data_IF_690774795126
#
_entry.id   IF_690774795126
#
_cell.length_a   1.000
_cell.length_b   1.000
_cell.length_c   1.000
_cell.angle_alpha   90.00
_cell.angle_beta   90.00
_cell.angle_gamma   90.00
#
_symmetry.space_group_name_H-M   'P 1'
#
loop_
_entity.id
_entity.type
_entity.pdbx_description
1 polymer ?
#
# COMPACT_ATOMS: atom_id res chain seq x y z
N UNK A 1 16.95 29.46 30.99
CA UNK A 1 15.87 28.51 30.66
C UNK A 1 15.42 27.51 31.24
N UNK A 2 16.70 26.73 31.73
CA UNK A 2 15.98 25.95 32.87
C UNK A 2 15.36 25.94 33.85
N UNK A 3 15.91 26.99 34.58
CA UNK A 3 15.08 27.37 35.78
C UNK A 3 13.28 27.73 36.04
N UNK A 4 12.83 27.82 34.28
CA UNK A 4 11.66 28.22 34.43
C UNK A 4 10.57 26.75 34.02
N UNK A 5 11.89 25.76 33.25
CA UNK A 5 11.25 24.51 33.26
C UNK A 5 11.52 23.65 34.39
N UNK A 6 12.11 23.84 35.37
CA UNK A 6 12.21 23.02 36.65
C UNK A 6 10.83 23.64 37.69
N UNK A 7 10.45 25.05 37.52
CA UNK A 7 9.27 25.64 38.28
C UNK A 7 8.46 24.71 37.69
N UNK A 8 7.99 24.79 36.46
CA UNK A 8 6.91 24.17 36.09
C UNK A 8 6.14 22.42 35.68
N UNK A 9 7.52 22.07 36.00
CA UNK A 9 7.88 20.78 35.97
C UNK A 9 6.57 19.44 36.32
N UNK A 10 6.26 19.88 37.46
CA UNK A 10 4.96 19.10 38.03
C UNK A 10 3.71 18.91 36.48
N UNK A 11 3.39 20.36 36.54
CA UNK A 11 3.06 20.77 35.19
C UNK A 11 3.07 19.77 33.63
N UNK A 12 4.24 20.12 33.22
CA UNK A 12 4.75 19.65 32.21
C UNK A 12 5.00 18.10 32.28
N UNK A 13 4.76 17.52 33.05
CA UNK A 13 4.92 15.97 33.24
C UNK A 13 3.57 15.66 33.42
N UNK A 14 2.92 16.09 34.35
CA UNK A 14 1.56 15.36 34.88
C UNK A 14 0.56 15.62 34.01
N UNK A 15 0.18 16.95 33.19
CA UNK A 15 -0.56 17.00 31.83
C UNK A 15 -0.58 16.36 30.71
N UNK A 16 0.26 15.90 30.37
CA UNK A 16 0.83 15.07 29.22
C UNK A 16 0.79 13.87 29.82
N UNK A 17 1.06 13.27 30.56
CA UNK A 17 0.51 12.12 31.51
C UNK A 17 -0.95 11.36 31.50
N UNK A 18 -1.75 12.77 32.09
CA UNK A 18 -2.86 12.80 32.19
C UNK A 18 -3.97 12.46 30.82
N UNK A 19 -3.13 13.39 29.85
CA UNK A 19 -3.76 13.23 28.71
C UNK A 19 -3.55 11.79 27.87
N UNK A 20 -2.11 11.44 27.96
CA UNK A 20 -1.91 9.75 27.70
C UNK A 20 -2.90 8.76 28.04
N UNK A 21 -3.16 9.03 29.45
CA UNK A 21 -4.28 7.81 30.21
C UNK A 21 -5.75 8.27 29.91
N UNK A 22 -6.02 9.09 29.09
CA UNK A 22 -7.26 9.54 28.67
C UNK A 22 -7.49 9.04 27.22
N UNK A 23 -5.97 9.26 26.62
CA UNK A 23 -6.29 9.06 24.74
C UNK A 23 -6.16 7.42 24.96
N UNK A 24 -5.57 6.89 25.76
CA UNK A 24 -5.72 5.45 25.85
C UNK A 24 -6.93 4.79 26.80
N UNK A 25 -7.50 5.49 27.13
CA UNK A 25 -9.42 4.92 27.48
C UNK A 25 -10.18 5.33 26.54
N UNK A 26 -9.50 6.50 25.68
CA UNK A 26 -10.68 6.77 24.34
C UNK A 26 -10.31 5.55 23.12
N UNK A 27 -9.00 5.48 23.03
CA UNK A 27 -8.51 3.82 22.26
C UNK A 27 -9.28 2.57 22.30
N UNK A 28 -9.88 2.77 23.81
CA UNK A 28 -11.29 1.08 23.40
C UNK A 28 -12.36 1.35 23.11
N UNK A 29 -13.00 2.71 22.69
CA UNK A 29 -13.58 2.49 22.11
C UNK A 29 -13.80 2.27 20.40
N UNK A 30 -12.31 2.23 19.69
CA UNK A 30 -11.88 1.99 18.50
C UNK A 30 -12.59 0.17 18.02
N UNK A 31 -12.67 -0.11 17.36
CA UNK A 31 -13.24 -1.45 17.13
C UNK A 31 -11.57 -2.21 16.87
N UNK A 32 -12.17 -3.63 17.28
CA UNK A 32 -10.87 -4.20 17.50
C UNK A 32 -10.66 -4.74 15.71
N UNK A 33 -9.21 -4.39 15.09
CA UNK A 33 -9.12 -4.87 13.70
C UNK A 33 -8.18 -6.09 13.86
N UNK A 34 -8.63 -6.99 13.24
CA UNK A 34 -8.08 -8.48 12.48
C UNK A 34 -7.15 -8.45 11.03
N UNK A 35 -5.84 -9.02 11.50
CA UNK A 35 -5.48 -8.39 10.31
C UNK A 35 -4.74 -10.12 9.93
N UNK A 36 -5.42 -10.41 8.55
CA UNK A 36 -5.35 -11.67 7.36
C UNK A 36 -3.56 -11.80 6.90
N UNK A 37 -2.96 -12.24 7.11
CA UNK A 37 -1.45 -12.30 6.64
C UNK A 37 -1.62 -13.84 5.18
N UNK A 38 -1.15 -13.39 4.48
CA UNK A 38 -0.98 -14.14 3.40
C UNK A 38 0.93 -14.12 2.51
N UNK A 39 0.91 -15.29 2.22
CA UNK A 39 2.43 -15.21 1.37
C UNK A 39 2.52 -15.81 0.52
N UNK A 40 3.13 -14.72 -1.08
CA UNK A 40 2.99 -15.27 -2.42
C UNK A 40 4.35 -15.54 -2.77
N UNK A 41 4.96 -16.29 -3.49
CA UNK A 41 6.26 -16.64 -4.18
C UNK A 41 6.15 -16.33 -5.58
N UNK A 42 6.63 -15.90 -5.71
CA UNK A 42 6.81 -14.63 -7.33
C UNK A 42 8.26 -14.37 -7.28
N UNK A 43 8.72 -13.85 -8.82
CA UNK A 43 9.66 -13.39 -8.97
C UNK A 43 9.82 -12.44 -8.42
N UNK A 44 11.02 -11.22 -8.38
CA UNK A 44 11.02 -9.78 -7.59
C UNK A 44 10.49 -8.86 -8.75
N UNK A 45 10.61 -9.11 -9.76
CA UNK A 45 9.79 -7.98 -10.60
C UNK A 45 8.34 -8.29 -10.24
N UNK A 46 8.00 -9.56 -10.77
CA UNK A 46 6.30 -9.69 -10.26
C UNK A 46 5.72 -9.74 -9.26
N UNK A 47 6.28 -10.10 -8.09
CA UNK A 47 6.06 -9.35 -5.77
C UNK A 47 6.10 -8.17 -6.85
N UNK A 48 6.89 -7.04 -7.13
CA UNK A 48 6.50 -5.30 -6.95
C UNK A 48 5.20 -5.14 -7.82
N UNK A 49 5.21 -5.76 -9.27
CA UNK A 49 4.28 -5.51 -10.05
C UNK A 49 2.49 -5.89 -9.69
N UNK A 50 2.76 -6.79 -8.73
CA UNK A 50 1.41 -7.70 -8.30
C UNK A 50 1.26 -6.95 -6.62
N UNK A 51 2.15 -6.26 -6.02
CA UNK A 51 1.93 -5.89 -4.89
C UNK A 51 1.07 -3.98 -5.63
N UNK A 52 1.57 -3.62 -6.83
CA UNK A 52 0.88 -2.32 -7.53
C UNK A 52 -0.26 -2.51 -7.95
N UNK A 53 -0.85 -3.84 -8.33
CA UNK A 53 -1.75 -3.99 -9.32
C UNK A 53 -3.22 -4.58 -7.98
N UNK A 54 -2.57 -5.30 -7.13
CA UNK A 54 -3.82 -5.16 -6.34
C UNK A 54 -3.73 -4.31 -5.58
N UNK A 55 -3.32 -3.12 -5.29
CA UNK A 55 -3.67 -1.36 -4.91
C UNK A 55 -4.42 -0.75 -5.81
N UNK A 56 -4.67 -1.45 -6.72
CA UNK A 56 -5.35 -0.73 -7.74
C UNK A 56 -6.89 -0.61 -7.62
N UNK A 57 -7.43 0.53 -8.02
CA UNK A 57 -9.30 0.46 -8.07
C UNK A 57 -9.82 -1.09 -8.96
N UNK A 58 -9.34 -1.11 -9.95
CA UNK A 58 -9.68 -2.20 -11.03
C UNK A 58 -9.69 -3.49 -9.95
N UNK A 59 -8.82 -3.98 -8.99
CA UNK A 59 -8.59 -5.28 -8.51
C UNK A 59 -10.02 -5.01 -6.76
N UNK A 60 -9.67 -4.04 -6.23
CA UNK A 60 -10.33 -3.34 -5.09
C UNK A 60 -11.99 -3.42 -5.27
N UNK A 61 -12.22 -2.56 -6.55
CA UNK A 61 -13.58 -2.64 -6.91
C UNK A 61 -14.16 -4.14 -7.17
N UNK A 62 -13.59 -5.34 -7.61
CA UNK A 62 -14.14 -5.99 -7.81
C UNK A 62 -14.27 -7.13 -6.42
N UNK A 63 -13.77 -6.73 -6.11
CA UNK A 63 -13.66 -7.36 -3.76
C UNK A 63 -14.65 -6.27 -3.55
N UNK A 64 -14.86 -5.23 -3.77
CA UNK A 64 -15.78 -4.46 -3.00
C UNK A 64 -17.56 -4.75 -3.80
N UNK A 65 -17.52 -5.00 -4.83
CA UNK A 65 -18.64 -5.58 -5.58
C UNK A 65 -18.87 -7.02 -5.20
N UNK A 66 -18.14 -8.18 -4.85
CA UNK A 66 -18.03 -9.17 -4.75
C UNK A 66 -18.56 -9.55 -3.47
N UNK A 67 -18.28 -9.04 -2.09
CA UNK A 67 -18.16 -8.89 -0.71
C UNK A 67 -19.46 -7.67 -0.38
N UNK A 68 -19.52 -7.06 -1.16
CA UNK A 68 -21.22 -6.20 -1.41
C UNK A 68 -20.53 -5.29 -0.12
N UNK A 69 -19.39 -4.54 -0.20
CA UNK A 69 -19.00 -3.55 0.66
C UNK A 69 -19.69 -2.00 0.57
N UNK A 70 -19.76 -1.93 -0.87
CA UNK A 70 -20.76 -1.06 -0.89
C UNK A 70 -22.34 -0.62 -0.58
N UNK A 71 -22.51 -1.26 0.52
CA UNK A 71 -24.67 -1.36 0.59
C UNK A 71 -24.33 0.07 1.41
N UNK A 72 -23.58 -0.16 2.37
CA UNK A 72 -24.16 1.28 3.21
C UNK A 72 -23.13 2.23 2.91
N UNK A 73 -22.39 2.41 1.84
CA UNK A 73 -21.66 3.90 1.70
C UNK A 73 -21.21 3.84 0.04
N UNK A 74 -21.11 5.08 -0.19
CA UNK A 74 -20.51 5.38 -1.88
C UNK A 74 -19.29 4.32 -2.34
N UNK A 75 -19.30 3.76 -3.52
CA UNK A 75 -18.58 3.30 -3.81
C UNK A 75 -16.58 3.60 -3.62
N UNK A 76 -16.91 5.21 -4.12
CA UNK A 76 -15.40 5.79 -3.55
C UNK A 76 -14.85 5.41 -2.12
N UNK A 77 -16.18 5.56 -1.06
CA UNK A 77 -15.34 5.39 0.18
C UNK A 77 -15.21 4.35 0.44
N UNK A 78 -15.87 2.98 0.05
CA UNK A 78 -16.06 1.55 0.30
C UNK A 78 -13.89 1.25 -0.26
N UNK A 79 -13.59 2.16 -1.40
CA UNK A 79 -12.22 1.95 -1.91
C UNK A 79 -11.02 2.91 -0.85
N UNK A 80 -11.72 3.80 -0.09
CA UNK A 80 -10.82 4.04 0.70
C UNK A 80 -10.47 3.42 1.81
N UNK A 81 -11.70 3.08 1.89
CA UNK A 81 -11.53 1.94 3.77
C UNK A 81 -10.78 0.91 3.17
N UNK A 82 -11.27 0.25 2.09
CA UNK A 82 -10.39 -0.99 1.90
C UNK A 82 -8.91 -0.45 1.28
N UNK A 83 -8.45 0.41 0.69
CA UNK A 83 -7.53 1.14 0.36
C UNK A 83 -6.67 0.93 1.57
N UNK A 84 -7.26 1.39 2.47
CA UNK A 84 -6.23 1.74 4.28
C UNK A 84 -5.96 0.50 4.30
N UNK A 85 -6.69 -0.58 4.68
CA UNK A 85 -7.02 -1.48 5.40
C UNK A 85 -6.39 -2.57 4.45
N UNK A 86 -5.43 -2.46 3.08
CA UNK A 86 -5.05 -3.03 2.27
C UNK A 86 -3.58 -2.55 2.70
N UNK A 87 -2.68 -3.74 2.62
CA UNK A 87 -1.28 -3.66 2.63
C UNK A 87 -0.43 -4.66 2.06
N UNK A 88 -0.04 -4.30 1.07
CA UNK A 88 0.98 -5.63 0.02
C UNK A 88 2.41 -4.73 -0.02
N UNK A 89 3.34 -6.17 0.30
CA UNK A 89 5.29 -5.85 0.70
C UNK A 89 5.69 -6.67 -0.20
N UNK A 90 6.25 -5.97 -1.24
CA UNK A 90 7.12 -7.14 -1.69
C UNK A 90 8.54 -7.18 -1.62
N UNK A 91 9.00 -8.22 -1.39
CA UNK A 91 10.27 -9.18 -0.83
C UNK A 91 11.25 -9.15 -1.54
N UNK A 92 12.40 -8.54 -1.49
CA UNK A 92 13.80 -9.06 -2.39
C UNK A 92 13.88 -10.43 -2.57
N UNK A 93 13.40 -11.52 -1.75
CA UNK A 93 13.38 -12.49 -2.27
C UNK A 93 12.11 -13.42 -3.06
N UNK A 94 11.81 -12.11 -3.58
CA UNK A 94 10.36 -12.79 -4.65
C UNK A 94 9.47 -12.81 -3.29
N UNK A 95 9.20 -12.74 -2.53
CA UNK A 95 7.99 -12.96 -1.55
C UNK A 95 7.00 -11.78 -1.85
N UNK A 96 5.98 -12.21 -1.54
CA UNK A 96 5.34 -10.68 -1.85
C UNK A 96 4.04 -11.17 -0.35
N UNK A 97 4.14 -10.61 0.77
CA UNK A 97 3.58 -10.25 1.68
C UNK A 97 2.25 -9.46 1.66
N UNK A 98 1.17 -10.03 1.85
CA UNK A 98 -0.62 -9.66 1.80
C UNK A 98 -0.47 -9.64 3.29
N UNK A 99 -1.09 -8.23 4.10
CA UNK A 99 -2.46 -7.85 4.66
C UNK A 99 -3.46 -7.18 4.35
N UNK A 100 -4.68 -7.95 5.07
CA UNK A 100 -5.82 -7.60 5.39
C UNK A 100 -6.74 -7.45 6.31
N UNK A 101 -6.83 -5.98 7.13
CA UNK A 101 -6.77 -5.83 8.01
C UNK A 101 -8.96 -6.19 7.99
N UNK A 102 -9.69 -6.81 8.91
CA UNK A 102 -10.88 -6.47 9.14
C UNK A 102 -11.34 -6.22 10.64
N UNK A 103 -12.65 -5.82 11.10
CA UNK A 103 -13.51 -5.94 12.38
C UNK A 103 -13.95 -7.46 12.71
N UNK A 104 -13.35 -8.16 12.00
CA UNK A 104 -13.73 -9.85 12.38
C UNK A 104 -12.45 -10.83 11.48
N UNK A 105 -12.08 -11.80 12.29
CA UNK A 105 -11.39 -12.92 11.84
C UNK A 105 -11.75 -12.95 10.24
N UNK A 106 -12.42 -13.72 10.19
CA UNK A 106 -13.38 -14.26 9.25
C UNK A 106 -13.48 -13.13 7.94
N UNK A 107 -13.80 -12.22 8.23
CA UNK A 107 -13.93 -11.18 7.39
C UNK A 107 -12.60 -10.86 6.24
N UNK A 108 -11.05 -10.82 7.58
CA UNK A 108 -10.49 -10.37 6.97
C UNK A 108 -9.58 -11.59 6.03
N UNK A 109 -9.87 -12.36 6.81
CA UNK A 109 -9.28 -13.58 5.44
C UNK A 109 -10.30 -13.75 4.30
N UNK A 110 -11.58 -13.79 4.45
CA UNK A 110 -12.04 -13.46 3.29
C UNK A 110 -12.09 -12.70 2.21
N UNK A 111 -11.81 -11.34 2.89
CA UNK A 111 -11.22 -10.30 1.89
C UNK A 111 -9.85 -10.43 1.46
N UNK A 112 -9.09 -11.21 2.16
CA UNK A 112 -7.70 -11.05 1.57
C UNK A 112 -7.87 -12.03 0.48
N UNK A 113 -8.32 -13.51 0.60
CA UNK A 113 -8.90 -14.55 -0.54
C UNK A 113 -9.44 -13.52 -1.80
N UNK A 114 -10.39 -13.09 -1.45
CA UNK A 114 -11.22 -12.14 -2.42
C UNK A 114 -10.24 -11.50 -3.22
N UNK A 115 -9.08 -10.37 -2.52
CA UNK A 115 -8.08 -9.77 -3.85
C UNK A 115 -7.12 -10.42 -4.02
N UNK A 116 -6.30 -11.77 -3.61
CA UNK A 116 -5.75 -12.59 -4.52
C UNK A 116 -6.76 -12.78 -5.37
N UNK A 117 -7.77 -13.59 -5.53
CA UNK A 117 -8.62 -14.33 -6.25
C UNK A 117 -9.31 -13.01 -8.13
N UNK A 118 -8.97 -11.92 -7.33
CA UNK A 118 -9.45 -10.73 -8.35
C UNK A 118 -7.80 -10.22 -9.12
N UNK A 119 -7.22 -10.19 -8.60
CA UNK A 119 -5.77 -10.09 -9.07
C UNK A 119 -5.31 -11.10 -10.03
N UNK A 120 -5.53 -12.50 -9.36
CA UNK A 120 -5.38 -13.19 -10.36
C UNK A 120 -6.12 -13.10 -11.71
N UNK A 121 -6.99 -12.58 -11.86
CA UNK A 121 -8.51 -12.79 -12.93
C UNK A 121 -7.68 -11.67 -13.91
N UNK A 122 -6.57 -10.61 -12.93
CA UNK A 122 -6.22 -9.73 -14.02
C UNK A 122 -4.85 -10.28 -15.05
N UNK A 123 -4.63 -11.49 -14.35
CA UNK A 123 -3.09 -12.36 -14.92
C UNK A 123 -3.66 -13.04 -16.17
N UNK A 124 -4.84 -13.31 -16.20
CA UNK A 124 -5.44 -14.04 -17.63
C UNK A 124 -5.10 -12.90 -18.60
N UNK A 125 -5.25 -13.74 -19.91
CA UNK A 125 -5.24 -12.94 -20.73
C UNK A 125 -6.89 -12.67 -21.38
N UNK A 126 -6.59 -11.87 -22.34
CA UNK A 126 -8.15 -11.34 -22.90
C UNK A 126 -8.81 -12.04 -23.70
N UNK A 127 -9.88 -11.88 -24.32
CA UNK A 127 -10.32 -13.06 -24.76
C UNK A 127 -10.23 -13.22 -26.59
N UNK A 128 -10.03 -12.24 -26.77
CA UNK A 128 -9.35 -11.97 -28.12
C UNK A 128 -8.10 -12.96 -28.06
N UNK A 129 -6.92 -12.42 -27.71
CA UNK A 129 -5.54 -12.79 -27.06
C UNK A 129 -5.76 -14.73 -27.09
N UNK A 130 -6.71 -15.22 -25.78
CA UNK A 130 -7.15 -16.30 -25.75
C UNK A 130 -7.00 -16.76 -27.07
N UNK A 131 -8.12 -16.59 -27.86
CA UNK A 131 -8.00 -16.96 -29.29
C UNK A 131 -7.02 -17.27 -29.99
N UNK A 132 -6.00 -16.18 -29.97
CA UNK A 132 -5.20 -16.41 -30.58
C UNK A 132 -4.20 -17.30 -30.29
N UNK A 133 -3.48 -16.93 -29.03
CA UNK A 133 -2.85 -18.57 -27.91
C UNK A 133 -3.65 -19.85 -28.34
N UNK A 134 -4.66 -20.01 -28.48
CA UNK A 134 -5.17 -21.13 -28.57
C UNK A 134 -5.33 -22.19 -29.97
N UNK A 135 -5.44 -20.94 -30.68
CA UNK A 135 -5.26 -21.61 -32.26
C UNK A 135 -3.52 -21.41 -32.58
N UNK A 136 -2.67 -20.56 -31.68
CA UNK A 136 -0.80 -21.05 -31.59
C UNK A 136 -0.78 -22.58 -31.00
N UNK A 137 -1.24 -22.75 -30.04
CA UNK A 137 -1.24 -24.06 -29.50
C UNK A 137 -1.77 -24.99 -30.38
N UNK A 138 -3.00 -25.16 -31.02
CA UNK A 138 -3.42 -25.81 -31.89
C UNK A 138 -2.68 -26.42 -32.97
N UNK A 139 -1.63 -25.28 -33.39
CA UNK A 139 -0.47 -25.39 -34.63
C UNK A 139 0.65 -25.67 -34.36
N UNK A 140 1.12 -25.19 -32.62
CA UNK A 140 2.49 -25.78 -32.42
C UNK A 140 2.38 -27.63 -32.44
N UNK A 141 1.17 -27.89 -31.75
CA UNK A 141 0.81 -29.51 -31.39
C UNK A 141 0.88 -30.24 -32.91
N UNK A 142 0.41 -29.50 -33.77
CA UNK A 142 0.39 -29.90 -35.30
C UNK A 142 1.87 -30.01 -35.91
N UNK A 143 2.60 -29.03 -35.68
CA UNK A 143 3.91 -29.00 -36.44
C UNK A 143 5.03 -29.86 -35.52
N UNK A 144 4.69 -30.25 -34.26
CA UNK A 144 5.36 -31.20 -33.64
C UNK A 144 4.82 -32.34 -34.30
N UNK A 145 3.72 -32.95 -34.25
CA UNK A 145 3.37 -34.08 -34.72
C UNK A 145 3.99 -35.02 -36.41
N UNK A 146 4.21 -33.47 -36.89
CA UNK A 146 4.78 -33.23 -38.14
C UNK A 146 5.84 -33.50 -38.62
N UNK A 147 6.58 -32.55 -37.50
CA UNK A 147 8.20 -32.85 -37.46
C UNK A 147 8.40 -34.35 -36.63
N UNK A 148 8.16 -34.75 -35.45
CA UNK A 148 8.20 -36.54 -34.81
C UNK A 148 8.14 -37.46 -36.35
N UNK A 149 7.03 -37.29 -37.60
CA UNK A 149 6.74 -37.73 -38.68
C UNK A 149 8.35 -37.88 -39.46
N UNK A 150 8.43 -36.80 -39.49
CA UNK A 150 10.10 -36.74 -40.79
C UNK A 150 11.09 -37.06 -40.15
N UNK A 151 11.03 -36.91 -38.94
CA UNK A 151 12.35 -37.44 -38.27
C UNK A 151 12.06 -38.72 -38.15
N UNK A 152 10.69 -39.35 -37.84
CA UNK A 152 11.02 -40.99 -38.15
C UNK A 152 11.02 -41.77 -39.50
N UNK A 153 11.04 -41.01 -40.68
CA UNK A 153 11.10 -40.88 -42.04
C UNK A 153 12.76 -40.92 -42.58
N UNK A 154 13.10 -40.10 -41.71
CA UNK A 154 14.72 -39.80 -42.33
C UNK A 154 15.46 -40.93 -41.35
N UNK A 155 14.99 -41.29 -40.19
CA UNK A 155 15.60 -42.36 -39.24
C UNK A 155 15.75 -43.78 -39.50
N UNK A 156 14.09 -44.37 -40.21
CA UNK A 156 13.91 -45.21 -40.58
C UNK A 156 14.19 -45.49 -42.22
N UNK A 157 14.27 -44.69 -43.17
CA UNK A 157 14.47 -44.87 -44.76
C UNK A 157 16.17 -45.34 -44.26
N UNK A 158 16.62 -47.18 -45.36
CA UNK A 158 17.83 -46.94 -45.31
C UNK A 158 18.37 -46.25 -46.20
N UNK A 159 20.13 -46.17 -46.47
CA UNK A 159 20.61 -45.45 -47.30
C UNK A 159 20.62 -45.48 -48.64
N UNK A 160 19.64 -46.58 -48.95
CA UNK A 160 19.05 -46.71 -50.69
C UNK A 160 18.10 -45.85 -51.48
N UNK A 161 17.69 -44.82 -50.57
CA UNK A 161 16.00 -44.53 -50.89
C UNK A 161 17.09 -42.84 -51.46
N UNK A 162 18.20 -42.62 -50.62
CA UNK A 162 19.19 -41.16 -51.28
C UNK A 162 19.82 -41.11 -51.76
N UNK A 163 19.28 -42.17 -53.45
CA UNK A 163 20.78 -42.10 -54.62
C UNK A 163 21.36 -41.01 -54.64
N UNK A 164 22.48 -40.71 -53.91
CA UNK A 164 23.32 -39.60 -54.87
C UNK A 164 23.23 -38.02 -54.19
N UNK A 165 22.62 -37.63 -53.79
CA UNK A 165 22.66 -36.26 -53.77
C UNK A 165 22.94 -35.44 -52.35
N UNK A 166 22.62 -36.24 -51.37
CA UNK A 166 23.02 -35.95 -49.41
C UNK A 166 24.06 -36.29 -48.94
N UNK A 167 24.84 -36.15 -48.54
CA UNK A 167 25.62 -36.45 -47.54
C UNK A 167 25.41 -36.96 -46.38
N UNK A 168 26.41 -37.76 -45.88
CA UNK A 168 26.06 -38.21 -44.55
C UNK A 168 25.81 -37.01 -43.63
N UNK A 169 26.74 -36.23 -43.94
CA UNK A 169 26.89 -34.94 -43.21
C UNK A 169 25.56 -34.19 -43.33
N UNK A 170 25.11 -33.72 -44.33
CA UNK A 170 23.74 -33.13 -44.65
C UNK A 170 22.71 -33.80 -44.13
N UNK A 171 22.31 -35.10 -43.84
CA UNK A 171 21.77 -36.01 -43.36
C UNK A 171 21.69 -35.19 -41.40
N UNK A 172 23.30 -35.57 -41.01
CA UNK A 172 23.41 -34.98 -39.79
C UNK A 172 22.81 -33.32 -39.36
N UNK A 173 22.88 -32.55 -40.18
CA UNK A 173 22.45 -31.49 -40.22
C UNK A 173 21.36 -31.16 -40.26
N UNK A 174 20.29 -32.02 -41.06
CA UNK A 174 18.98 -31.69 -41.01
C UNK A 174 18.50 -32.43 -39.45
N UNK A 175 19.08 -33.65 -39.17
CA UNK A 175 18.38 -33.91 -38.24
C UNK A 175 18.46 -33.49 -36.80
N UNK A 176 19.86 -32.74 -36.41
CA UNK A 176 20.01 -31.59 -35.52
C UNK A 176 18.88 -30.51 -35.82
N UNK A 177 18.67 -29.81 -37.11
CA UNK A 177 18.19 -28.34 -37.22
C UNK A 177 16.95 -29.29 -37.04
N UNK A 178 15.92 -30.26 -37.03
CA UNK A 178 14.86 -30.67 -36.83
C UNK A 178 14.65 -30.92 -35.52
N UNK A 179 15.55 -31.09 -34.71
CA UNK A 179 15.65 -31.31 -33.07
C UNK A 179 15.38 -30.14 -32.51
N UNK A 180 16.53 -29.04 -33.06
CA UNK A 180 16.49 -27.68 -32.61
C UNK A 180 14.84 -27.24 -33.00
N UNK A 181 14.62 -27.61 -33.68
CA UNK A 181 12.95 -27.08 -33.98
C UNK A 181 11.60 -27.66 -33.36
N UNK A 182 12.23 -28.98 -33.02
CA UNK A 182 11.49 -29.97 -32.34
C UNK A 182 11.41 -29.43 -30.65
N UNK A 183 12.37 -29.08 -30.33
CA UNK A 183 12.52 -28.23 -28.67
C UNK A 183 12.06 -27.10 -28.79
N UNK A 184 12.21 -26.37 -29.72
CA UNK A 184 11.42 -25.13 -29.15
C UNK A 184 9.97 -24.94 -29.30
N UNK A 185 9.73 -26.33 -30.21
CA UNK A 185 7.94 -25.93 -29.99
C UNK A 185 7.62 -27.12 -29.14
N UNK A 186 7.88 -28.01 -28.29
CA UNK A 186 7.99 -28.11 -27.48
C UNK A 186 7.93 -27.25 -26.03
N UNK A 187 8.70 -26.59 -25.72
CA UNK A 187 9.02 -25.47 -25.23
C UNK A 187 7.73 -24.14 -25.26
N UNK A 188 7.07 -23.78 -26.29
CA UNK A 188 6.08 -23.37 -26.70
C UNK A 188 4.58 -24.48 -26.53
N UNK A 189 4.60 -25.03 -26.73
CA UNK A 189 3.35 -26.20 -25.79
C UNK A 189 3.36 -26.03 -24.83
N UNK A 190 4.63 -26.32 -23.76
CA UNK A 190 4.37 -26.19 -22.61
C UNK A 190 4.39 -24.94 -22.18
N UNK A 191 4.75 -23.65 -22.47
CA UNK A 191 4.42 -22.52 -22.33
C UNK A 191 2.79 -21.66 -22.43
N UNK A 192 2.48 -21.63 -23.87
CA UNK A 192 1.17 -21.28 -24.04
C UNK A 192 0.00 -21.58 -23.07
N UNK A 193 -0.15 -23.18 -22.62
CA UNK A 193 -1.35 -23.37 -21.48
C UNK A 193 -0.75 -23.13 -20.24
N UNK A 194 0.48 -22.33 -20.24
CA UNK A 194 0.80 -21.77 -18.81
C UNK A 194 0.18 -20.23 -18.60
N UNK A 195 0.64 -19.40 -20.11
CA UNK A 195 -0.34 -17.83 -20.19
C UNK A 195 -1.56 -18.19 -20.29
N UNK A 196 -2.17 -18.83 -21.13
CA UNK A 196 -3.77 -19.36 -21.01
C UNK A 196 -4.44 -18.96 -19.22
N UNK A 197 -4.08 -19.85 -18.44
CA UNK A 197 -4.06 -20.00 -17.01
C UNK A 197 -3.79 -19.37 -16.05
N UNK A 198 -2.62 -17.95 -16.71
CA UNK A 198 -2.64 -16.78 -15.57
C UNK A 198 -2.01 -17.48 -14.33
N UNK A 199 -1.81 -16.38 -13.58
CA UNK A 199 -1.39 -16.84 -12.40
C UNK A 199 -1.84 -18.22 -11.68
N UNK A 200 -1.44 -19.11 -11.60
CA UNK A 200 -1.95 -20.34 -10.98
C UNK A 200 -1.88 -19.85 -8.87
N UNK A 201 -2.90 -20.45 -8.67
CA UNK A 201 -2.60 -20.96 -7.33
C UNK A 201 -1.23 -21.16 -6.36
N UNK A 202 -1.32 -21.68 -6.79
CA UNK A 202 0.36 -22.90 -6.27
C UNK A 202 1.63 -21.34 -5.38
N UNK A 203 1.16 -20.20 -6.46
CA UNK A 203 1.80 -19.06 -5.92
C UNK A 203 1.89 -18.38 -4.39
N UNK A 204 0.64 -18.82 -3.81
CA UNK A 204 0.70 -18.66 -2.41
C UNK A 204 0.87 -19.61 -1.47
N UNK A 205 2.21 -19.45 -1.35
CA UNK A 205 2.81 -20.35 -0.17
C UNK A 205 2.07 -20.77 1.05
N UNK A 206 1.33 -19.51 1.75
CA UNK A 206 1.06 -19.02 2.87
C UNK A 206 -0.50 -18.86 2.60
N UNK A 207 -1.90 -19.67 2.60
CA UNK A 207 -3.12 -18.85 2.49
C UNK A 207 -3.62 -17.63 3.44
N UNK A 208 -4.21 -17.03 3.47
CA UNK A 208 -4.55 -16.24 4.29
C UNK A 208 -4.91 -16.79 5.75
N UNK A 209 -4.43 -16.14 6.51
CA UNK A 209 -4.15 -16.67 7.82
C UNK A 209 -5.54 -16.47 8.46
N UNK A 210 -5.98 -17.27 9.79
CA UNK A 210 -7.88 -16.73 10.22
C UNK A 210 -6.87 -16.06 11.78
N UNK A 211 -6.45 -15.33 12.24
CA UNK A 211 -6.01 -14.53 12.72
C UNK A 211 -6.61 -14.12 14.13
N UNK A 212 -6.06 -15.29 15.08
CA UNK A 212 -6.59 -15.41 16.26
C UNK A 212 -6.24 -14.39 17.57
N UNK A 213 -5.93 -13.03 17.19
CA UNK A 213 -5.91 -12.20 17.99
C UNK A 213 -5.89 -10.90 17.54
N UNK A 214 -6.76 -9.41 17.96
CA UNK A 214 -7.00 -8.37 16.86
C UNK A 214 -5.31 -7.79 17.29
N UNK A 215 -5.05 -7.10 16.50
CA UNK A 215 -4.34 -5.83 16.15
C UNK A 215 -4.24 -4.87 17.35
N UNK A 216 -2.83 -4.92 18.04
CA UNK A 216 -3.17 -3.68 19.65
C UNK A 216 -2.08 -2.72 19.31
N UNK A 217 -1.59 -3.00 18.08
CA UNK A 217 -0.60 -1.56 17.36
C UNK A 217 -1.25 -0.27 17.12
N UNK A 218 -2.59 -0.10 16.88
CA UNK A 218 -3.01 0.92 16.81
C UNK A 218 -3.57 1.77 18.16
N UNK A 219 -3.59 1.20 19.34
CA UNK A 219 -4.12 1.89 20.50
C UNK A 219 -3.00 2.49 20.92
N UNK A 220 -1.75 1.79 21.04
CA UNK A 220 -0.89 2.62 22.32
C UNK A 220 0.12 3.29 21.57
N UNK A 221 0.19 3.55 19.61
CA UNK A 221 0.77 4.20 19.56
C UNK A 221 -0.11 5.62 18.89
N UNK A 222 -1.53 5.48 19.36
CA UNK A 222 -2.57 6.74 19.26
C UNK A 222 -2.13 7.51 21.19
N UNK A 223 -2.16 6.57 21.90
CA UNK A 223 -1.88 7.29 23.02
C UNK A 223 -0.60 7.72 23.23
N UNK A 224 0.55 6.81 23.06
CA UNK A 224 1.92 7.75 23.12
C UNK A 224 2.09 8.88 22.22
N UNK A 225 1.50 8.91 20.68
CA UNK A 225 1.66 10.28 19.67
C UNK A 225 1.05 10.83 20.87
N UNK A 226 -0.22 11.34 21.62
CA UNK A 226 -1.16 11.90 22.08
C UNK A 226 -0.14 12.37 22.82
N UNK A 227 0.76 11.88 23.81
CA UNK A 227 1.39 12.36 25.05
C UNK A 227 2.31 13.23 24.51
N UNK A 228 3.03 12.65 23.79
CA UNK A 228 4.31 13.39 23.07
C UNK A 228 3.87 14.81 22.65
N UNK A 229 2.56 14.67 21.61
CA UNK A 229 2.27 15.86 21.04
C UNK A 229 1.63 17.13 22.24
N UNK A 230 1.04 16.57 23.26
CA UNK A 230 0.40 17.46 24.36
C UNK A 230 2.08 17.58 25.34
N UNK A 231 2.56 17.17 25.61
CA UNK A 231 4.43 17.74 25.86
C UNK A 231 4.90 18.33 25.16
N UNK A 232 4.91 18.60 23.94
CA UNK A 232 5.61 19.62 23.09
C UNK A 232 4.71 20.52 22.94
N UNK A 233 3.61 20.65 23.20
CA UNK A 233 2.80 21.75 23.19
C UNK A 233 3.00 22.64 24.30
N UNK A 234 2.62 22.48 26.12
CA UNK A 234 2.90 22.98 26.82
C UNK A 234 4.36 22.94 26.75
N UNK A 235 5.70 22.44 26.07
CA UNK A 235 6.59 22.98 26.08
C UNK A 235 7.14 24.29 25.53
N UNK A 236 6.59 24.20 24.18
CA UNK A 236 6.57 25.62 23.13
C UNK A 236 5.57 26.81 23.97
N UNK A 237 4.41 26.14 24.88
CA UNK A 237 4.16 27.19 25.59
C UNK A 237 4.41 28.03 26.65
N UNK A 238 4.92 27.47 27.40
CA UNK A 238 5.86 27.54 29.03
C UNK A 238 7.05 28.37 28.13
N UNK A 239 7.85 28.05 26.79
CA UNK A 239 9.10 28.78 26.79
C UNK A 239 8.73 29.88 25.83
N UNK A 240 7.13 30.14 24.83
CA UNK A 240 6.80 31.36 24.84
C UNK A 240 6.24 32.43 25.65
N UNK A 241 5.64 31.78 27.09
CA UNK A 241 5.19 32.73 27.93
C UNK A 241 6.35 33.35 28.44
N UNK A 242 7.61 32.29 28.70
CA UNK A 242 8.38 33.16 29.43
C UNK A 242 9.66 34.02 28.28
N UNK A 243 9.72 34.16 27.47
CA UNK A 243 10.32 34.68 26.47
C UNK A 243 9.44 36.29 26.04
N UNK A 244 8.32 35.86 26.37
CA UNK A 244 7.01 36.98 26.59
C UNK A 244 7.14 37.64 27.81
N UNK A 245 7.19 37.26 29.07
CA UNK A 245 7.06 38.24 30.07
C UNK A 245 8.67 38.68 30.39
N UNK A 246 9.76 37.39 30.04
CA UNK A 246 11.11 38.71 30.18
C UNK A 246 11.45 39.92 28.80
N UNK A 247 10.58 39.80 27.93
CA UNK A 247 10.80 40.71 26.86
C UNK A 247 10.03 41.84 27.67
N UNK A 248 8.87 41.69 28.40
CA UNK A 248 7.72 42.96 28.85
C UNK A 248 8.73 43.48 29.96
N UNK A 249 9.49 42.43 30.52
CA UNK A 249 10.52 43.27 31.91
C UNK A 249 11.65 43.51 31.51
N UNK A 250 12.36 43.56 30.36
CA UNK A 250 13.66 44.39 29.82
C UNK A 250 13.63 45.64 29.86
N UNK A 251 14.18 46.19 30.84
CA UNK A 251 14.14 47.41 31.10
C UNK A 251 14.58 48.54 29.55
N UNK A 252 15.15 48.28 28.67
CA UNK A 252 14.61 48.76 27.51
C UNK A 252 13.45 49.44 26.41
N UNK A 253 13.07 48.09 27.02
CA UNK A 253 11.39 48.53 26.33
C UNK A 253 10.30 48.78 27.16
N UNK A 254 10.79 49.23 28.30
CA UNK A 254 9.78 50.57 29.27
C UNK A 254 9.50 51.44 28.77
N UNK A 255 10.50 52.03 28.01
CA UNK A 255 10.17 53.22 28.00
C UNK A 255 9.22 53.37 26.89
N UNK A 256 9.29 52.28 25.46
CA UNK A 256 8.21 52.16 24.45
C UNK A 256 6.91 51.58 25.22
N UNK A 257 6.49 51.03 26.02
CA UNK A 257 5.59 50.44 26.62
C UNK A 257 4.87 51.80 27.88
N UNK A 258 6.05 52.83 28.13
CA UNK A 258 5.54 53.61 28.87
C UNK A 258 4.65 54.69 27.98
N UNK A 259 5.28 55.09 26.39
CA UNK A 259 4.68 55.88 26.08
C UNK A 259 3.57 55.05 25.33
N UNK A 260 2.79 53.77 25.17
CA UNK A 260 2.32 53.42 24.33
C UNK A 260 0.84 54.06 25.48
N UNK A 261 1.29 53.58 26.60
CA UNK A 261 0.60 53.71 27.91
C UNK A 261 -0.53 55.13 28.00
N UNK A 262 0.48 56.33 28.27
CA UNK A 262 0.05 57.66 28.00
C UNK A 262 -0.88 58.08 26.63
N UNK A 263 -0.41 57.52 25.12
CA UNK A 263 -1.02 57.48 23.85
C UNK A 263 -3.06 57.22 24.07
N UNK A 264 -2.44 55.71 25.38
CA UNK A 264 -4.30 54.97 25.36
C UNK A 264 -4.70 55.74 26.72
N UNK A 265 -3.97 56.78 27.20
CA UNK A 265 -4.95 57.50 28.74
C UNK A 265 -5.59 58.62 28.08
N UNK A 266 -5.21 59.41 26.79
CA UNK A 266 -5.57 60.33 26.09
C UNK A 266 -6.97 60.13 25.34
N UNK A 267 -7.38 59.67 25.47
CA UNK A 267 -9.06 59.02 24.73
C UNK A 267 -9.94 59.20 25.11
N UNK A 268 -9.82 59.83 27.19
CA UNK A 268 -10.91 59.95 27.57
C UNK A 268 -11.53 61.63 28.46
N UNK A 269 -11.58 62.10 27.63
CA UNK A 269 -12.77 63.36 27.58
C UNK A 269 -13.21 64.43 26.80
N UNK A 270 -14.76 64.07 26.85
CA UNK A 270 -15.61 64.63 25.81
C UNK A 270 -15.54 66.44 26.34
N UNK A 271 -15.47 67.14 24.91
CA UNK A 271 -15.67 68.37 25.21
C UNK A 271 -17.16 68.84 25.96
N UNK A 272 -17.20 69.55 26.28
CA UNK A 272 -18.50 71.21 26.52
C UNK A 272 -17.74 72.25 26.90
N UNK A 273 -17.87 73.41 26.50
CA UNK A 273 -17.85 74.65 26.61
C UNK A 273 -19.04 75.38 27.77
N UNK A 274 -19.15 76.04 28.55
CA UNK A 274 -19.53 77.57 28.21
C UNK A 274 -19.22 78.42 29.49
N UNK A 275 -19.12 79.32 29.19
CA UNK A 275 -18.73 80.49 29.65
C UNK A 275 -19.03 82.03 29.36
N UNK A 276 -19.92 82.73 29.67
CA UNK A 276 -20.66 84.02 29.39
C UNK A 276 -19.85 85.01 30.17
N UNK A 277 -19.29 85.94 29.48
CA UNK A 277 -18.57 87.15 30.11
C UNK A 277 -19.57 88.14 30.46
N UNK A 278 -19.60 88.72 31.81
CA UNK A 278 -20.34 89.87 32.43
C UNK A 278 -19.85 91.79 31.84
N UNK A 279 -20.55 92.51 31.43
CA UNK A 279 -20.92 93.90 31.37
C UNK A 279 -19.58 94.70 30.60
N UNK A 280 -19.94 96.07 29.76
CA UNK A 280 -21.31 96.52 30.11
C UNK A 280 -21.67 97.49 28.57
#
# INVERSE_FOLDING_TARGET
MLIAILRHIRLLTGVPLAVGVVAFATAYFKPPSYTSEAILSLSESASKQAAMIMSTPLVLDTVIQNQGLAKDMPLQDARDVLASRFRAKPGKDGLLWLQVSAESPAQAQTLANAVIDAWRLTTIPGAQEQAELQNRLQYVQKSLKSIEQLMTRLTSESPTYFDGQVSRGDRGLTLVSLGELQSRYFGEAQSIPRTLQGISRDVVKQPPSLPARADPAGKANFAVLMTVATFLLLLIGVLLRHLLVRALHAPHNAATIARLRSALRTDGTPASAHAVPPGN
#
